data_IF_279857119359
#
_entry.id   IF_279857119359
#
_cell.length_a   1.000
_cell.length_b   1.000
_cell.length_c   1.000
_cell.angle_alpha   90.00
_cell.angle_beta   90.00
_cell.angle_gamma   90.00
#
_symmetry.space_group_name_H-M   'P 1'
#
loop_
_entity.id
_entity.type
_entity.pdbx_description
1 polymer ?
#
# COMPACT_ATOMS: atom_id res chain seq x y z
N UNK A 1 5.60 24.21 17.56
CA UNK A 1 6.39 23.07 16.97
C UNK A 1 5.30 21.82 16.76
N UNK A 2 5.18 21.61 15.02
CA UNK A 2 4.92 19.68 14.76
C UNK A 2 5.64 19.35 14.76
N UNK A 3 5.21 17.85 15.64
CA UNK A 3 6.08 17.06 15.94
C UNK A 3 5.34 15.87 16.04
N UNK A 4 5.71 14.46 14.86
CA UNK A 4 5.07 13.27 15.65
C UNK A 4 6.33 12.26 16.77
N UNK A 5 5.64 11.75 16.93
CA UNK A 5 6.58 10.50 18.75
C UNK A 5 6.23 9.33 18.64
N UNK A 6 6.81 8.61 18.78
CA UNK A 6 6.98 7.22 18.96
C UNK A 6 7.79 6.84 20.34
N UNK A 7 7.37 5.84 21.31
CA UNK A 7 8.08 5.41 22.21
C UNK A 7 8.50 4.13 21.75
N UNK A 8 10.04 4.03 22.45
CA UNK A 8 11.19 2.23 22.42
C UNK A 8 10.87 2.33 24.07
N UNK A 9 10.47 1.25 24.16
CA UNK A 9 10.82 0.56 25.59
C UNK A 9 12.21 -0.16 25.79
N UNK A 10 12.55 -0.66 26.39
CA UNK A 10 13.79 -1.54 26.65
C UNK A 10 13.17 -3.43 26.42
N UNK A 11 14.54 -3.24 25.24
CA UNK A 11 14.44 -4.32 24.63
C UNK A 11 13.61 -4.40 23.82
N UNK A 12 13.22 -3.82 23.42
CA UNK A 12 12.24 -3.79 22.04
C UNK A 12 13.13 -3.68 20.71
N UNK A 13 13.12 -3.73 19.50
CA UNK A 13 13.94 -3.67 18.00
C UNK A 13 12.56 -3.28 16.90
N UNK A 14 12.08 -2.33 17.26
CA UNK A 14 10.98 -1.66 16.66
C UNK A 14 11.40 -0.68 15.50
N UNK A 15 10.93 -0.52 14.42
CA UNK A 15 11.38 0.21 13.12
C UNK A 15 10.39 1.44 13.74
N UNK A 16 11.64 2.60 14.14
CA UNK A 16 10.98 3.73 13.71
C UNK A 16 9.83 4.58 12.20
N UNK A 17 8.35 3.82 12.68
CA UNK A 17 7.29 4.81 12.07
C UNK A 17 6.55 5.67 12.74
N UNK A 18 6.79 7.81 12.51
CA UNK A 18 6.19 8.18 12.75
C UNK A 18 5.67 9.00 11.96
N UNK A 19 4.13 9.19 12.55
CA UNK A 19 3.13 9.38 11.53
C UNK A 19 3.68 11.52 11.44
N UNK A 20 3.82 12.03 10.18
CA UNK A 20 4.81 13.24 9.72
C UNK A 20 3.32 13.88 9.36
N UNK A 21 2.38 13.65 9.08
CA UNK A 21 1.61 14.10 7.99
C UNK A 21 1.03 16.02 8.23
N UNK A 22 0.80 16.33 9.44
CA UNK A 22 0.79 17.36 10.11
C UNK A 22 2.13 18.45 9.15
N UNK A 23 3.27 17.88 9.41
CA UNK A 23 4.40 18.58 9.08
C UNK A 23 4.51 18.55 7.81
N UNK A 24 3.76 17.27 6.62
CA UNK A 24 3.69 17.79 5.46
C UNK A 24 2.60 18.45 5.20
N UNK A 25 1.36 18.82 5.58
CA UNK A 25 0.20 19.42 4.80
C UNK A 25 0.78 20.97 5.38
N UNK A 26 2.04 21.92 6.53
CA UNK A 26 2.01 22.59 6.30
C UNK A 26 2.97 22.99 5.29
N UNK A 27 4.28 22.24 4.69
CA UNK A 27 4.72 22.48 3.92
C UNK A 27 4.55 22.36 2.55
N UNK A 28 3.23 21.51 2.24
CA UNK A 28 2.40 21.62 0.94
C UNK A 28 1.75 23.07 1.13
N UNK A 29 1.14 23.27 2.58
CA UNK A 29 0.50 24.81 2.27
C UNK A 29 1.47 26.01 1.75
N UNK A 30 2.80 25.69 2.31
CA UNK A 30 3.50 26.69 1.83
C UNK A 30 4.22 26.62 -0.05
N UNK A 31 3.58 26.25 -0.39
CA UNK A 31 4.10 25.52 -1.63
C UNK A 31 2.84 25.91 -2.82
N UNK A 32 1.36 25.81 -2.42
CA UNK A 32 0.42 26.42 -3.32
C UNK A 32 0.78 27.87 -4.09
N UNK A 33 0.69 27.65 -5.21
CA UNK A 33 0.55 29.26 -6.29
C UNK A 33 -0.31 30.22 -6.27
N UNK A 34 -0.20 31.06 -5.51
CA UNK A 34 -1.13 32.03 -5.63
C UNK A 34 -2.27 32.43 -3.88
N UNK A 35 -2.00 31.37 -3.85
CA UNK A 35 -2.38 31.35 -1.85
C UNK A 35 -1.05 31.74 -0.87
N UNK A 36 -0.84 32.53 -0.59
CA UNK A 36 0.08 32.79 0.61
C UNK A 36 -0.74 32.36 1.73
N UNK A 37 -0.44 30.96 1.87
CA UNK A 37 -1.12 30.47 3.07
C UNK A 37 -0.05 30.82 4.61
N UNK A 38 -1.08 31.98 5.64
CA UNK A 38 0.01 32.47 6.56
C UNK A 38 0.45 31.66 7.18
N UNK A 39 -0.07 30.34 7.48
CA UNK A 39 0.54 29.41 8.59
C UNK A 39 1.65 28.28 7.92
N UNK A 40 1.45 28.30 6.49
CA UNK A 40 2.92 27.54 5.72
C UNK A 40 4.38 27.67 6.16
N UNK A 41 5.02 26.65 6.55
CA UNK A 41 6.68 26.65 6.86
C UNK A 41 7.35 26.06 6.30
N UNK A 42 8.70 26.75 5.44
CA UNK A 42 9.53 26.13 5.17
C UNK A 42 10.12 24.75 5.00
N UNK A 43 10.10 23.81 3.93
CA UNK A 43 10.89 22.54 4.84
C UNK A 43 12.32 22.62 4.61
N UNK A 44 12.75 22.11 5.71
CA UNK A 44 14.28 22.41 6.18
C UNK A 44 14.58 20.67 6.34
N UNK A 45 14.19 19.16 6.22
CA UNK A 45 13.29 18.43 6.48
C UNK A 45 12.97 17.93 8.07
N UNK A 46 13.37 16.68 8.42
CA UNK A 46 13.10 16.20 9.61
C UNK A 46 14.43 15.79 10.82
N UNK A 47 14.02 16.62 11.96
CA UNK A 47 14.79 16.46 12.65
C UNK A 47 14.45 15.28 13.83
N UNK A 48 15.30 14.30 14.05
CA UNK A 48 14.87 13.20 14.98
C UNK A 48 15.43 13.95 16.10
N UNK A 49 15.04 13.78 17.61
CA UNK A 49 15.82 13.99 18.73
C UNK A 49 14.89 13.24 19.39
N UNK A 50 15.42 12.98 21.05
CA UNK A 50 14.70 13.05 22.07
C UNK A 50 13.45 14.01 22.92
N UNK A 51 12.76 13.47 23.62
CA UNK A 51 11.93 14.72 24.21
C UNK A 51 12.73 15.72 25.02
N UNK A 52 12.69 17.25 25.14
CA UNK A 52 13.01 18.27 25.31
C UNK A 52 13.52 17.78 27.20
N UNK A 53 12.86 17.32 27.83
CA UNK A 53 12.46 17.30 29.08
C UNK A 53 13.86 15.68 29.27
N UNK A 54 13.88 14.72 28.64
CA UNK A 54 15.13 13.79 28.59
C UNK A 54 16.21 14.62 28.00
N UNK A 55 16.69 15.66 27.04
CA UNK A 55 17.51 16.05 26.51
C UNK A 55 18.11 17.13 28.33
N UNK A 56 17.27 17.45 28.63
CA UNK A 56 17.88 18.85 29.34
C UNK A 56 17.83 18.15 31.03
N UNK A 57 16.87 16.94 31.30
CA UNK A 57 17.17 17.02 33.19
C UNK A 57 17.29 15.21 32.94
N UNK A 58 17.86 14.31 31.94
CA UNK A 58 18.50 13.23 32.36
C UNK A 58 19.44 13.32 32.95
N UNK A 59 20.01 12.41 33.95
CA UNK A 59 21.19 11.90 34.59
C UNK A 59 21.61 10.35 34.09
N UNK A 60 21.18 10.13 33.22
CA UNK A 60 21.62 8.60 32.79
C UNK A 60 21.57 8.66 31.68
N UNK A 61 22.33 8.04 31.06
CA UNK A 61 22.23 7.96 30.00
C UNK A 61 21.24 6.51 29.33
N UNK A 62 20.59 7.09 28.21
CA UNK A 62 19.55 6.43 27.63
C UNK A 62 19.79 4.67 26.50
N UNK A 63 20.89 4.92 26.48
CA UNK A 63 21.62 4.59 25.09
C UNK A 63 21.72 4.82 23.89
N UNK A 64 21.86 4.28 22.97
CA UNK A 64 22.27 4.60 21.48
C UNK A 64 21.23 4.16 20.49
N UNK A 65 20.74 4.73 19.94
CA UNK A 65 19.92 4.34 18.39
C UNK A 65 20.64 5.07 17.35
N UNK A 66 20.62 3.72 16.57
CA UNK A 66 21.30 3.29 15.30
C UNK A 66 20.37 3.69 14.00
N UNK A 67 20.60 4.65 13.27
CA UNK A 67 19.83 4.50 11.92
C UNK A 67 20.28 4.67 10.93
N UNK A 68 19.90 3.76 9.68
CA UNK A 68 20.43 3.87 8.21
C UNK A 68 20.70 4.98 7.46
N UNK A 69 21.54 5.06 6.87
CA UNK A 69 21.23 6.77 6.31
C UNK A 69 21.00 6.38 4.53
N UNK A 70 20.15 7.51 3.78
CA UNK A 70 20.14 7.03 3.08
C UNK A 70 20.82 6.92 1.62
N UNK A 71 22.42 6.27 1.73
CA UNK A 71 23.22 5.72 1.18
C UNK A 71 23.52 4.47 1.31
N UNK A 72 22.96 3.86 2.17
CA UNK A 72 23.36 2.49 2.90
C UNK A 72 22.88 1.69 1.61
N UNK A 73 24.10 0.58 1.44
CA UNK A 73 24.00 -0.83 0.92
C UNK A 73 23.11 -1.35 1.20
N UNK A 74 21.99 -1.42 2.31
CA UNK A 74 21.66 -2.25 3.07
C UNK A 74 19.93 -1.73 2.01
N UNK A 75 18.76 -2.71 2.73
CA UNK A 75 17.49 -2.67 2.13
C UNK A 75 16.30 -1.55 2.25
N UNK A 76 17.39 -1.01 3.76
CA UNK A 76 16.47 -0.42 5.00
C UNK A 76 16.91 1.33 5.00
N UNK A 77 16.79 1.84 3.64
CA UNK A 77 17.04 3.42 3.65
C UNK A 77 15.98 4.09 4.53
N UNK A 78 16.08 5.31 5.09
CA UNK A 78 14.85 6.04 5.44
C UNK A 78 13.88 5.92 4.20
N UNK A 79 12.57 6.02 4.87
CA UNK A 79 11.45 6.28 3.52
C UNK A 79 10.41 7.70 4.31
N UNK A 80 9.67 7.59 3.57
CA UNK A 80 8.78 8.86 3.77
C UNK A 80 7.88 8.14 2.52
N UNK A 81 6.73 7.35 3.36
CA UNK A 81 5.44 6.53 2.75
C UNK A 81 4.03 8.21 2.86
N UNK A 82 3.65 7.81 1.83
CA UNK A 82 2.54 8.53 0.69
C UNK A 82 1.53 7.53 0.91
N UNK A 83 0.19 7.60 1.36
CA UNK A 83 -0.78 6.78 1.37
C UNK A 83 -2.30 7.59 1.11
N UNK A 84 -2.80 7.27 -0.42
CA UNK A 84 -3.79 8.04 -0.47
C UNK A 84 -4.85 7.29 -1.10
N UNK A 85 -6.48 7.27 -0.89
CA UNK A 85 -7.18 6.58 -1.70
C UNK A 85 -7.77 7.13 -3.22
N UNK A 86 -7.88 5.93 -3.89
CA UNK A 86 -7.67 6.47 -5.07
C UNK A 86 -8.66 5.35 -5.92
N UNK A 87 -9.27 4.52 -4.57
CA UNK A 87 -10.00 3.31 -5.68
C UNK A 87 -11.40 4.54 -5.69
N UNK A 88 -12.18 3.71 -6.85
CA UNK A 88 -13.77 3.70 -7.15
C UNK A 88 -14.25 2.61 -7.79
N UNK A 89 -15.50 2.60 -7.15
CA UNK A 89 -16.03 1.26 -7.37
C UNK A 89 -17.58 1.60 -7.70
N UNK A 90 -17.79 1.29 -9.28
CA UNK A 90 -18.85 1.50 -10.06
C UNK A 90 -19.52 0.27 -10.07
N UNK A 91 -19.04 -0.85 -9.92
CA UNK A 91 -20.12 -2.15 -10.05
C UNK A 91 -21.59 -2.13 -9.43
N UNK A 92 -22.65 -2.38 -9.91
CA UNK A 92 -24.00 -2.33 -10.00
C UNK A 92 -24.55 -3.66 -9.41
N UNK A 93 -23.58 -4.89 -10.52
CA UNK A 93 -24.16 -5.86 -10.88
C UNK A 93 -23.23 -7.02 -10.83
N UNK A 94 -23.73 -8.72 -10.74
CA UNK A 94 -22.92 -9.84 -10.68
C UNK A 94 -21.70 -9.28 -9.48
N UNK A 95 -22.23 -8.88 -8.35
CA UNK A 95 -21.08 -8.80 -7.23
C UNK A 95 -21.30 -10.19 -6.40
N UNK A 96 -20.37 -11.07 -5.93
CA UNK A 96 -20.41 -11.90 -5.34
C UNK A 96 -20.22 -11.95 -3.74
N UNK A 97 -21.66 -12.08 -3.06
CA UNK A 97 -21.04 -11.89 -1.72
C UNK A 97 -20.97 -12.94 -1.04
N UNK A 98 -20.67 -14.03 -1.58
CA UNK A 98 -20.51 -15.34 -0.70
C UNK A 98 -20.44 -16.61 -1.79
N UNK A 99 -20.05 -17.58 -1.37
CA UNK A 99 -19.22 -18.89 -2.39
C UNK A 99 -18.11 -18.95 -2.77
N UNK A 100 -17.92 -20.00 -3.44
CA UNK A 100 -16.07 -19.98 -3.38
C UNK A 100 -16.07 -19.27 -4.73
N UNK A 101 -15.19 -18.79 -4.96
CA UNK A 101 -14.51 -17.91 -5.55
C UNK A 101 -13.37 -18.45 -6.45
N UNK A 102 -13.45 -18.02 -7.76
CA UNK A 102 -11.85 -18.23 -8.27
C UNK A 102 -11.41 -16.64 -8.67
N UNK A 103 -10.58 -16.25 -7.65
CA UNK A 103 -9.97 -14.49 -8.01
C UNK A 103 -8.33 -14.71 -8.53
N UNK A 104 -8.42 -14.25 -9.98
CA UNK A 104 -7.21 -14.44 -10.57
C UNK A 104 -6.54 -13.15 -10.57
N UNK A 105 -5.43 -12.76 -11.05
CA UNK A 105 -4.71 -11.62 -11.46
C UNK A 105 -4.66 -11.81 -13.25
N UNK A 106 -4.55 -10.70 -14.01
CA UNK A 106 -4.49 -11.40 -15.70
C UNK A 106 -4.39 -10.24 -16.10
N UNK A 107 -3.75 -10.34 -17.14
CA UNK A 107 -3.14 -9.34 -18.52
C UNK A 107 -1.73 -8.75 -17.50
N UNK A 108 -0.72 -9.41 -16.90
CA UNK A 108 0.03 -8.60 -16.09
C UNK A 108 1.20 -9.11 -16.67
N UNK A 109 2.52 -8.27 -17.02
CA UNK A 109 3.30 -8.08 -16.66
C UNK A 109 4.51 -8.81 -15.87
N UNK A 110 5.51 -9.48 -16.31
CA UNK A 110 6.34 -9.28 -15.22
C UNK A 110 7.69 -8.75 -14.67
N UNK A 111 7.97 -7.57 -15.76
CA UNK A 111 8.71 -6.45 -15.00
C UNK A 111 7.68 -4.83 -15.82
N UNK A 112 8.18 -3.92 -15.21
CA UNK A 112 7.85 -2.67 -14.88
C UNK A 112 8.49 -1.92 -14.80
N UNK A 113 9.13 -0.62 -15.37
CA UNK A 113 10.17 0.48 -14.98
C UNK A 113 9.63 0.80 -13.34
N UNK A 114 10.57 1.47 -12.70
CA UNK A 114 10.60 1.96 -11.71
C UNK A 114 9.39 3.31 -11.87
N UNK A 115 9.21 4.29 -12.88
CA UNK A 115 8.79 5.46 -13.40
C UNK A 115 6.96 4.78 -13.43
N UNK A 116 6.73 3.93 -13.97
CA UNK A 116 5.57 3.11 -14.45
C UNK A 116 4.32 3.51 -13.46
N UNK A 117 3.25 3.74 -13.59
CA UNK A 117 1.84 3.65 -12.89
C UNK A 117 1.31 2.77 -13.98
N UNK A 118 0.65 1.49 -13.20
CA UNK A 118 0.24 0.12 -13.54
C UNK A 118 -1.24 -0.12 -12.70
N UNK A 119 -2.10 -0.63 -13.63
CA UNK A 119 -3.14 -1.26 -13.58
C UNK A 119 -3.36 -2.38 -13.53
N UNK A 120 -3.23 -3.03 -12.42
CA UNK A 120 -3.77 -4.35 -12.19
C UNK A 120 -4.69 -5.27 -12.33
N UNK A 121 -4.85 -5.51 -13.28
CA UNK A 121 -6.14 -6.32 -13.39
C UNK A 121 -6.73 -7.52 -12.91
N UNK A 122 -7.79 -7.44 -12.37
CA UNK A 122 -8.28 -9.54 -11.75
C UNK A 122 -9.14 -9.53 -11.94
N UNK A 123 -9.90 -10.27 -12.36
CA UNK A 123 -10.55 -11.61 -13.01
C UNK A 123 -11.29 -12.36 -11.90
N UNK A 124 -13.19 -12.23 -11.79
CA UNK A 124 -13.78 -12.87 -10.80
C UNK A 124 -14.40 -13.34 -11.28
N UNK A 125 -14.55 -14.80 -10.69
CA UNK A 125 -15.72 -16.07 -11.63
C UNK A 125 -16.16 -16.58 -10.53
N UNK A 126 -17.09 -17.43 -10.37
CA UNK A 126 -17.16 -18.84 -9.49
C UNK A 126 -16.81 -19.62 -10.00
N UNK A 127 -15.62 -20.76 -8.65
CA UNK A 127 -15.26 -21.55 -9.17
C UNK A 127 -15.81 -22.49 -9.88
N UNK A 128 -16.96 -23.04 -9.41
CA UNK A 128 -17.94 -23.66 -10.17
C UNK A 128 -18.72 -23.60 -10.60
N UNK A 129 -19.02 -22.35 -11.47
CA UNK A 129 -19.92 -21.72 -12.10
C UNK A 129 -21.12 -22.57 -12.95
N UNK A 130 -22.98 -22.41 -12.92
CA UNK A 130 -23.36 -23.43 -13.11
C UNK A 130 -23.51 -23.20 -14.56
N UNK A 131 -23.78 -24.27 -15.48
CA UNK A 131 -23.93 -24.37 -16.94
C UNK A 131 -24.99 -23.96 -17.35
N UNK A 132 -24.92 -23.51 -18.22
CA UNK A 132 -25.90 -22.36 -18.75
C UNK A 132 -25.81 -23.46 -20.10
N UNK A 133 -27.06 -23.64 -20.84
CA UNK A 133 -27.46 -23.28 -22.37
C UNK A 133 -27.32 -21.92 -23.22
N UNK A 134 -27.19 -21.15 -22.86
CA UNK A 134 -26.90 -19.75 -23.51
C UNK A 134 -25.95 -20.04 -24.60
N UNK A 135 -25.58 -19.04 -25.24
CA UNK A 135 -24.54 -18.69 -26.20
C UNK A 135 -23.11 -18.39 -25.60
N UNK A 136 -23.07 -17.72 -24.80
CA UNK A 136 -22.24 -17.00 -23.99
C UNK A 136 -21.76 -18.09 -22.56
N UNK A 137 -20.24 -18.14 -22.79
CA UNK A 137 -19.78 -18.77 -21.55
C UNK A 137 -19.46 -17.92 -20.37
N UNK A 138 -20.36 -19.09 -19.21
CA UNK A 138 -20.26 -18.17 -17.54
C UNK A 138 -18.69 -18.03 -17.41
N UNK A 139 -18.12 -18.26 -17.52
CA UNK A 139 -16.52 -17.71 -17.76
C UNK A 139 -16.20 -16.52 -17.96
N UNK A 140 -16.70 -15.73 -19.35
CA UNK A 140 -16.39 -14.80 -19.64
C UNK A 140 -17.55 -13.16 -18.81
N UNK A 141 -18.20 -13.95 -18.17
CA UNK A 141 -18.90 -12.95 -17.68
C UNK A 141 -18.03 -12.27 -16.78
N UNK A 142 -18.05 -10.62 -16.23
CA UNK A 142 -17.41 -10.14 -15.27
C UNK A 142 -18.22 -10.42 -14.13
N UNK A 143 -17.45 -10.90 -12.94
CA UNK A 143 -17.80 -10.95 -11.58
C UNK A 143 -17.29 -9.55 -10.89
N UNK A 144 -17.61 -9.32 -10.18
CA UNK A 144 -17.04 -8.16 -9.23
C UNK A 144 -17.30 -8.70 -7.61
N UNK A 145 -16.03 -8.42 -6.91
CA UNK A 145 -16.02 -8.94 -4.76
C UNK A 145 -16.71 -7.72 -4.56
N UNK A 146 -17.02 -8.10 -3.47
CA UNK A 146 -17.32 -6.60 -2.77
C UNK A 146 -16.27 -5.56 -2.42
N UNK A 147 -17.38 -4.32 -1.74
CA UNK A 147 -16.19 -2.96 -1.48
C UNK A 147 -15.43 -3.66 -0.29
N UNK A 148 -15.14 -4.50 -0.03
CA UNK A 148 -14.46 -5.30 1.41
C UNK A 148 -13.39 -5.81 0.58
N UNK A 149 -12.79 -5.30 -0.71
CA UNK A 149 -11.70 -5.64 -1.14
C UNK A 149 -10.24 -5.39 -1.42
N UNK A 150 -9.01 -5.72 -1.14
CA UNK A 150 -8.04 -5.14 -0.56
C UNK A 150 -6.79 -5.73 -1.55
N UNK A 151 -6.07 -5.01 -1.52
CA UNK A 151 -4.48 -5.79 -2.23
C UNK A 151 -3.30 -5.40 -1.12
N UNK A 152 -2.29 -6.40 -1.26
CA UNK A 152 -0.60 -5.95 -0.36
C UNK A 152 0.31 -6.65 -1.19
N UNK A 153 1.09 -5.97 -1.55
CA UNK A 153 2.58 -6.01 -1.65
C UNK A 153 3.53 -6.55 -0.78
N UNK A 154 4.28 -7.54 -1.04
CA UNK A 154 5.75 -8.16 -0.44
C UNK A 154 6.17 -8.29 -1.69
N UNK A 155 7.56 -8.03 -0.33
CA UNK A 155 8.63 -8.65 -1.06
C UNK A 155 8.63 -10.37 -0.87
N UNK A 156 9.31 -10.62 -2.72
CA UNK A 156 9.25 -11.92 -2.75
C UNK A 156 9.98 -12.30 -2.26
N UNK A 157 11.07 -12.22 -1.61
CA UNK A 157 12.11 -12.71 -1.25
C UNK A 157 11.96 -13.33 0.11
N UNK A 158 12.01 -11.87 1.30
CA UNK A 158 11.69 -11.79 2.76
C UNK A 158 10.02 -11.60 3.15
N UNK A 159 9.11 -12.14 2.03
CA UNK A 159 7.93 -12.20 2.32
C UNK A 159 7.63 -10.82 3.33
N UNK A 160 8.49 -9.75 3.54
CA UNK A 160 7.99 -8.29 3.87
C UNK A 160 6.94 -7.89 2.96
N UNK A 161 6.20 -7.87 4.11
CA UNK A 161 4.97 -6.48 4.16
C UNK A 161 5.67 -5.16 3.56
N UNK A 162 5.29 -4.72 1.99
CA UNK A 162 6.16 -3.30 1.83
C UNK A 162 4.32 -2.70 1.67
N UNK A 163 3.28 -3.31 1.39
CA UNK A 163 2.20 -2.55 1.26
C UNK A 163 1.34 -3.28 1.96
N UNK A 164 0.88 -3.00 3.00
CA UNK A 164 0.17 -3.81 3.82
C UNK A 164 -1.42 -4.02 3.44
N UNK A 165 -2.04 -4.64 3.89
CA UNK A 165 -3.79 -4.95 3.66
C UNK A 165 -4.72 -3.22 4.42
N UNK A 166 -5.26 -2.63 4.06
CA UNK A 166 -4.98 -1.41 4.75
C UNK A 166 -6.37 -0.83 4.25
N UNK A 167 -7.66 -0.73 5.07
CA UNK A 167 -9.10 -0.91 4.71
C UNK A 167 -9.37 0.74 3.63
N UNK A 168 -8.72 1.52 3.96
CA UNK A 168 -8.74 2.59 2.86
C UNK A 168 -7.78 2.96 1.64
N UNK A 169 -6.54 2.46 2.22
CA UNK A 169 -5.70 2.82 1.22
C UNK A 169 -5.22 1.75 -0.16
N UNK A 170 -5.47 0.42 0.12
CA UNK A 170 -5.15 -0.57 -0.66
C UNK A 170 -6.56 -1.03 -0.97
N UNK A 171 -7.88 -0.49 -1.24
CA UNK A 171 -8.94 -0.59 -1.60
C UNK A 171 -8.74 -1.24 -3.43
N UNK A 172 -9.68 -1.97 -3.49
CA UNK A 172 -9.71 -2.66 -4.60
C UNK A 172 -10.88 -1.81 -5.83
N UNK A 173 -10.45 -1.71 -6.76
CA UNK A 173 -11.37 -0.59 -7.69
C UNK A 173 -12.26 -1.59 -8.50
N UNK A 174 -13.41 -1.22 -9.34
CA UNK A 174 -14.19 -1.84 -10.13
C UNK A 174 -14.90 -1.12 -11.02
N UNK A 175 -15.02 -1.18 -12.51
CA UNK A 175 -15.40 -0.58 -13.63
C UNK A 175 -16.33 -1.21 -14.09
N UNK A 176 -16.71 -1.12 -15.47
CA UNK A 176 -17.31 -1.98 -16.32
C UNK A 176 -16.40 -3.13 -16.85
N UNK A 177 -15.14 -2.68 -16.97
CA UNK A 177 -14.22 -4.04 -17.32
C UNK A 177 -14.16 -4.76 -16.79
N UNK A 178 -13.94 -4.68 -15.21
CA UNK A 178 -13.63 -5.70 -14.02
C UNK A 178 -13.37 -5.10 -13.01
N UNK A 179 -12.54 -5.54 -11.99
CA UNK A 179 -11.61 -5.07 -11.19
C UNK A 179 -10.41 -4.80 -11.22
N UNK A 180 -9.90 -3.88 -10.64
CA UNK A 180 -8.50 -3.56 -10.72
C UNK A 180 -7.95 -2.98 -9.60
N UNK A 181 -6.72 -2.65 -9.38
CA UNK A 181 -5.97 -1.46 -8.73
C UNK A 181 -5.02 -0.52 -9.49
N UNK A 182 -4.85 0.13 -9.33
CA UNK A 182 -2.68 1.17 -9.60
C UNK A 182 -2.33 1.05 -8.36
N UNK A 183 -1.20 0.70 -9.11
CA UNK A 183 0.14 0.38 -8.31
C UNK A 183 1.07 1.36 -8.84
N UNK A 184 1.66 2.02 -8.11
CA UNK A 184 3.00 3.31 -8.15
C UNK A 184 4.38 2.99 -8.34
N UNK A 185 5.16 2.17 -9.35
CA UNK A 185 6.08 1.54 -9.18
C UNK A 185 7.16 2.29 -8.34
N UNK A 186 7.14 3.69 -8.27
CA UNK A 186 8.09 4.63 -7.52
C UNK A 186 8.69 4.28 -5.88
N UNK A 187 7.35 3.71 -5.40
CA UNK A 187 7.47 3.65 -4.58
C UNK A 187 7.66 2.44 -3.93
N UNK A 188 8.49 1.31 -5.22
CA UNK A 188 9.32 0.36 -5.03
C UNK A 188 10.48 0.44 -5.34
N UNK A 189 11.05 -0.03 -4.23
CA UNK A 189 12.84 -0.52 -4.81
C UNK A 189 12.87 -1.17 -5.94
N UNK A 190 13.81 -0.58 -7.06
CA UNK A 190 14.05 -0.93 -8.24
C UNK A 190 15.22 -2.42 -8.19
N UNK A 191 15.15 -3.54 -9.42
CA UNK A 191 16.18 -4.94 -9.26
C UNK A 191 15.37 -5.84 -8.51
N UNK A 192 14.10 -5.29 -7.59
CA UNK A 192 14.00 -6.36 -6.64
C UNK A 192 12.26 -7.14 -7.62
N UNK A 193 11.98 -8.24 -6.74
CA UNK A 193 10.93 -8.92 -6.89
C UNK A 193 9.88 -8.62 -6.21
N UNK A 194 8.56 -8.60 -6.40
CA UNK A 194 7.58 -8.50 -5.20
C UNK A 194 6.65 -9.16 -5.74
N UNK A 195 5.75 -9.46 -4.43
CA UNK A 195 4.64 -10.71 -4.65
C UNK A 195 2.86 -9.67 -4.42
N UNK A 196 2.14 -9.53 -4.89
CA UNK A 196 0.77 -9.61 -4.75
C UNK A 196 -0.13 -10.73 -4.26
N UNK A 197 -0.80 -10.19 -3.03
CA UNK A 197 -2.09 -10.70 -2.42
C UNK A 197 -3.02 -9.37 -2.92
N UNK A 198 -4.36 -10.58 -2.80
CA UNK A 198 -5.44 -10.09 -2.63
C UNK A 198 -6.23 -10.40 -1.52
N UNK A 199 -6.92 -10.02 -0.65
CA UNK A 199 -8.30 -10.17 0.57
C UNK A 199 -9.39 -9.51 0.26
N UNK A 200 -10.43 -10.79 0.27
CA UNK A 200 -11.77 -9.88 0.26
C UNK A 200 -12.48 -10.75 1.53
N UNK A 201 -13.12 -9.70 1.73
CA UNK A 201 -14.35 -9.53 3.07
C UNK A 201 -15.56 -9.68 2.66
N UNK A 202 -16.16 -11.39 2.89
CA UNK A 202 -17.60 -11.17 2.60
C UNK A 202 -18.49 -11.57 3.49
N UNK A 203 -19.53 -11.86 3.22
CA UNK A 203 -20.57 -12.78 4.29
C UNK A 203 -20.12 -14.06 5.21
N UNK A 204 -19.36 -14.87 4.06
CA UNK A 204 -18.91 -15.78 4.83
C UNK A 204 -17.55 -15.97 5.77
N UNK A 205 -16.57 -14.57 5.39
CA UNK A 205 -15.80 -14.35 6.35
C UNK A 205 -14.45 -13.43 5.34
N UNK A 206 -13.30 -13.47 5.65
CA UNK A 206 -12.11 -13.16 5.28
C UNK A 206 -11.78 -13.82 4.57
N UNK A 207 -11.33 -14.03 2.93
CA UNK A 207 -10.49 -14.90 2.51
C UNK A 207 -8.85 -13.86 1.74
N UNK A 208 -8.06 -14.67 1.73
CA UNK A 208 -6.88 -14.51 0.78
C UNK A 208 -6.53 -15.42 0.07
N UNK A 209 -6.71 -14.22 -1.58
CA UNK A 209 -6.07 -14.98 -2.67
C UNK A 209 -4.56 -14.45 -2.99
N UNK A 210 -3.91 -16.13 -2.97
CA UNK A 210 -2.45 -15.70 -3.51
C UNK A 210 -2.34 -16.90 -4.90
N UNK A 211 -2.04 -15.70 -6.01
CA UNK A 211 -1.75 -16.82 -7.44
C UNK A 211 -0.47 -16.43 -7.70
N UNK A 212 0.20 -16.87 -6.56
CA UNK A 212 1.75 -16.89 -6.96
C UNK A 212 2.65 -15.86 -8.29
N UNK A 213 1.69 -14.60 -8.06
CA UNK A 213 1.96 -13.85 -9.11
C UNK A 213 3.31 -13.20 -8.28
N UNK A 214 4.48 -13.32 -9.26
CA UNK A 214 5.33 -12.27 -9.02
C UNK A 214 5.73 -11.22 -10.15
N UNK A 215 6.45 -10.09 -9.68
CA UNK A 215 6.34 -9.08 -10.70
C UNK A 215 8.37 -8.40 -10.05
N UNK A 216 8.99 -7.85 -11.45
CA UNK A 216 10.03 -7.35 -10.84
C UNK A 216 10.31 -5.65 -11.13
N UNK A 217 10.45 -4.99 -10.79
CA UNK A 217 9.98 -3.26 -11.05
C UNK A 217 12.25 -3.62 -11.40
N UNK A 218 12.27 -2.75 -12.41
CA UNK A 218 13.36 -2.83 -13.01
C UNK A 218 13.48 -0.86 -13.37
N UNK A 219 15.06 -0.73 -13.36
CA UNK A 219 15.12 1.01 -13.48
C UNK A 219 14.65 1.50 -15.21
#
# INVERSE_FOLDING_TARGET
AFYGTQQFLEGETLDTNIDVKEIIHKWSASISVGQTYPDGINNHGFLLKTLNSVETTATNGFGEIQYFSSNTHTIYPPKLAFMWDDSSYTATSNIKKSGSLSVSLYDNKKEYNQNDITKFKIHVRDKYPDRSFENDSNYLKVGYLTTGSYYSIRDAHTEREIIPFDDTFTKISADEEGMYFNLYMQGLQPERYYRILLKHINNDGTTIYDNNYYFKVIR
#
